data_IF_048725546697
#
_entry.id   IF_048725546697
#
_cell.length_a   1.000
_cell.length_b   1.000
_cell.length_c   1.000
_cell.angle_alpha   90.00
_cell.angle_beta   90.00
_cell.angle_gamma   90.00
#
_symmetry.space_group_name_H-M   'P 1'
#
loop_
_entity.id
_entity.type
_entity.pdbx_description
1 polymer ?
#
# COMPACT_ATOMS: atom_id res chain seq x y z
N UNK A 1 -25.49 -19.49 -6.92
CA UNK A 1 -24.57 -18.57 -5.42
C UNK A 1 -23.83 -18.41 -5.86
N UNK A 2 -22.88 -19.36 -5.92
CA UNK A 2 -21.38 -19.02 -6.11
C UNK A 2 -20.83 -18.63 -7.27
N UNK A 3 -21.36 -18.85 -8.05
CA UNK A 3 -20.62 -18.29 -9.36
C UNK A 3 -21.28 -16.60 -9.56
N UNK A 4 -22.61 -16.55 -8.79
CA UNK A 4 -23.09 -14.80 -8.53
C UNK A 4 -21.84 -13.93 -7.41
N UNK A 5 -21.13 -14.64 -6.39
CA UNK A 5 -20.63 -14.38 -5.60
C UNK A 5 -18.90 -14.22 -6.10
N UNK A 6 -18.71 -14.90 -7.02
CA UNK A 6 -17.06 -15.36 -7.93
C UNK A 6 -17.35 -13.87 -8.59
N UNK A 7 -17.97 -13.58 -9.33
CA UNK A 7 -18.26 -12.35 -10.02
C UNK A 7 -18.49 -10.88 -9.64
N UNK A 8 -18.99 -10.74 -8.41
CA UNK A 8 -19.30 -9.54 -7.79
C UNK A 8 -18.09 -9.67 -7.31
N UNK A 9 -17.49 -10.01 -6.73
CA UNK A 9 -15.36 -10.45 -6.11
C UNK A 9 -14.91 -9.94 -6.61
N UNK A 10 -14.81 -10.19 -8.72
CA UNK A 10 -14.05 -9.89 -9.54
C UNK A 10 -13.97 -8.63 -9.82
N UNK A 11 -15.23 -8.37 -9.94
CA UNK A 11 -16.14 -7.07 -10.64
C UNK A 11 -15.51 -5.98 -9.54
N UNK A 12 -15.40 -6.31 -8.02
CA UNK A 12 -15.09 -5.19 -7.10
C UNK A 12 -13.76 -4.79 -7.39
N UNK A 13 -12.47 -6.37 -7.47
CA UNK A 13 -11.76 -6.21 -7.02
C UNK A 13 -10.85 -5.39 -8.57
N UNK A 14 -11.35 -5.34 -10.05
CA UNK A 14 -11.22 -5.12 -10.78
C UNK A 14 -11.57 -3.15 -10.99
N UNK A 15 -12.86 -3.27 -10.24
CA UNK A 15 -13.12 -1.89 -10.14
C UNK A 15 -12.26 -1.10 -9.58
N UNK A 16 -11.39 -1.36 -8.37
CA UNK A 16 -11.00 -0.82 -7.32
C UNK A 16 -9.04 -1.06 -8.01
N UNK A 17 -8.98 -2.40 -8.83
CA UNK A 17 -7.16 -1.85 -9.50
C UNK A 17 -7.42 -0.72 -10.57
N UNK A 18 -8.75 -0.54 -11.26
CA UNK A 18 -8.53 0.23 -12.28
C UNK A 18 -8.73 1.71 -11.48
N UNK A 19 -9.20 1.94 -10.45
CA UNK A 19 -9.59 3.49 -9.45
C UNK A 19 -7.97 3.28 -8.94
N UNK A 20 -7.19 2.51 -8.58
CA UNK A 20 -5.64 3.05 -7.92
C UNK A 20 -5.05 3.37 -9.64
N UNK A 21 -5.24 2.42 -10.58
CA UNK A 21 -4.22 2.71 -11.38
C UNK A 21 -4.36 4.14 -12.19
N UNK A 22 -5.59 4.39 -12.57
CA UNK A 22 -5.69 6.00 -12.50
C UNK A 22 -5.15 7.15 -11.17
N UNK A 23 -5.20 6.62 -10.38
CA UNK A 23 -4.90 7.37 -9.26
C UNK A 23 -3.58 7.33 -9.38
N UNK A 24 -2.51 6.39 -9.28
CA UNK A 24 -1.35 6.51 -9.91
C UNK A 24 -0.60 7.71 -10.59
N UNK A 25 -1.51 7.31 -12.07
CA UNK A 25 -1.38 8.36 -13.41
C UNK A 25 -1.79 10.07 -12.80
N UNK A 26 -3.23 10.16 -11.69
CA UNK A 26 -2.89 11.65 -11.67
C UNK A 26 -2.49 12.23 -10.27
N UNK A 27 -2.03 11.43 -9.77
CA UNK A 27 -1.61 12.03 -8.16
C UNK A 27 -0.07 12.76 -9.13
N UNK A 28 0.03 13.96 -8.58
CA UNK A 28 1.73 14.33 -8.59
C UNK A 28 2.61 14.14 -7.41
N UNK A 29 2.15 13.52 -6.37
CA UNK A 29 3.14 13.62 -5.46
C UNK A 29 3.26 11.83 -5.20
N UNK A 30 4.57 11.59 -4.83
CA UNK A 30 5.17 10.56 -4.93
C UNK A 30 4.82 9.45 -3.59
N UNK A 31 4.84 9.80 -2.46
CA UNK A 31 4.21 9.26 -1.37
C UNK A 31 2.64 9.11 -1.93
N UNK A 32 1.92 10.10 -2.05
CA UNK A 32 0.41 9.58 -2.71
C UNK A 32 0.74 8.61 -3.60
N UNK A 33 1.20 8.40 -4.40
CA UNK A 33 1.44 6.92 -6.06
C UNK A 33 1.84 5.55 -4.63
N UNK A 34 2.73 5.98 -4.21
CA UNK A 34 2.72 4.65 -3.11
C UNK A 34 1.61 4.35 -2.49
N UNK A 35 0.97 5.27 -1.88
CA UNK A 35 -0.47 4.59 -1.00
C UNK A 35 -1.53 4.54 -2.20
N UNK A 36 -1.57 4.68 -3.38
CA UNK A 36 -2.36 4.54 -4.28
C UNK A 36 -2.09 3.04 -4.81
N UNK A 37 -0.88 2.69 -5.02
CA UNK A 37 -0.40 1.32 -5.51
C UNK A 37 -0.51 0.30 -4.28
N UNK A 38 -0.31 0.76 -2.71
CA UNK A 38 -0.35 -0.39 -1.95
C UNK A 38 -2.19 -0.83 -1.70
N UNK A 39 -2.92 0.26 -1.79
CA UNK A 39 -4.74 -0.11 -2.01
C UNK A 39 -4.62 -0.54 -3.17
N UNK A 40 -4.34 -0.49 -4.42
CA UNK A 40 -4.54 -1.44 -5.82
C UNK A 40 -4.68 -2.79 -5.56
N UNK A 41 -3.02 -3.16 -4.68
CA UNK A 41 -2.97 -4.37 -4.67
C UNK A 41 -3.96 -4.85 -3.59
N UNK A 42 -4.09 -4.03 -2.69
CA UNK A 42 -4.94 -4.75 -1.57
C UNK A 42 -5.94 -5.02 -1.62
N UNK A 43 -6.73 -3.66 -2.32
CA UNK A 43 -8.49 -3.78 -2.55
C UNK A 43 -8.51 -4.41 -3.85
N UNK A 44 -8.03 -4.12 -4.86
CA UNK A 44 -8.06 -5.03 -6.29
C UNK A 44 -7.48 -6.16 -6.29
N UNK A 45 -6.03 -6.88 -6.02
CA UNK A 45 -6.25 -8.41 -6.01
C UNK A 45 -6.72 -9.31 -5.14
N UNK A 46 -6.78 -9.00 -3.72
CA UNK A 46 -7.36 -9.76 -2.92
C UNK A 46 -8.62 -9.81 -3.12
N UNK A 47 -9.90 -9.09 -3.64
CA UNK A 47 -11.12 -9.70 -3.61
C UNK A 47 -10.80 -10.94 -4.96
N UNK A 48 -10.19 -10.85 -5.99
CA UNK A 48 -9.86 -11.59 -7.05
C UNK A 48 -9.42 -12.93 -6.77
N UNK A 49 -8.20 -12.99 -5.98
CA UNK A 49 -7.95 -13.90 -5.14
C UNK A 49 -8.89 -15.08 -4.44
N UNK A 50 -9.59 -14.20 -3.81
CA UNK A 50 -10.68 -14.82 -2.73
C UNK A 50 -12.16 -15.09 -4.01
N UNK A 51 -11.79 -14.94 -4.94
CA UNK A 51 -13.00 -14.94 -5.99
C UNK A 51 -12.11 -16.39 -6.54
N UNK A 52 -11.38 -16.41 -6.83
CA UNK A 52 -10.70 -17.84 -7.38
C UNK A 52 -10.68 -18.71 -6.29
N UNK A 53 -10.32 -18.65 -5.40
CA UNK A 53 -10.19 -19.45 -3.54
C UNK A 53 -11.83 -19.99 -3.67
N UNK A 54 -12.83 -19.01 -3.55
CA UNK A 54 -14.14 -19.45 -3.91
C UNK A 54 -14.56 -20.21 -4.91
N UNK A 55 -14.33 -19.96 -6.32
CA UNK A 55 -14.49 -20.38 -7.57
C UNK A 55 -14.37 -21.68 -7.83
N UNK A 56 -12.66 -22.32 -7.54
CA UNK A 56 -12.09 -23.60 -7.37
C UNK A 56 -12.32 -24.40 -6.35
N UNK A 57 -12.74 -24.14 -5.01
CA UNK A 57 -12.47 -24.36 -3.74
C UNK A 57 -10.97 -24.20 -2.95
N UNK A 58 -10.80 -24.08 -1.78
CA UNK A 58 -9.99 -24.00 -1.01
C UNK A 58 -8.69 -25.45 -1.02
N UNK A 59 -9.39 -26.21 -1.49
CA UNK A 59 -8.21 -27.58 -1.36
C UNK A 59 -8.19 -27.65 -2.36
N UNK A 60 -8.49 -27.20 -3.83
CA UNK A 60 -8.22 -27.22 -5.31
C UNK A 60 -6.59 -26.76 -5.28
N UNK A 61 -6.23 -27.20 -6.09
CA UNK A 61 -4.31 -26.90 -6.84
C UNK A 61 -4.38 -25.25 -6.92
N UNK A 62 -5.53 -24.99 -7.47
CA UNK A 62 -5.39 -23.12 -8.07
C UNK A 62 -5.99 -22.51 -6.64
N UNK A 63 -6.76 -23.09 -5.72
CA UNK A 63 -7.18 -22.02 -4.61
C UNK A 63 -6.36 -22.20 -3.44
N UNK A 64 -5.67 -23.17 -3.18
CA UNK A 64 -4.63 -23.40 -2.40
C UNK A 64 -3.44 -22.30 -2.60
N UNK A 65 -3.05 -22.36 -4.15
CA UNK A 65 -2.09 -21.10 -4.52
C UNK A 65 -2.44 -20.10 -4.69
N UNK A 66 -3.90 -19.94 -4.79
CA UNK A 66 -4.29 -18.63 -4.99
C UNK A 66 -4.41 -17.91 -3.07
N UNK A 67 -4.97 -18.35 -2.46
CA UNK A 67 -4.68 -18.60 -1.11
C UNK A 67 -3.37 -18.35 -0.11
N UNK A 68 -2.38 -18.74 -1.03
CA UNK A 68 -1.03 -19.10 -0.14
C UNK A 68 -0.36 -17.48 -0.92
N UNK A 69 -0.75 -16.79 -2.07
CA UNK A 69 -0.92 -15.71 -2.52
C UNK A 69 -1.43 -14.62 -1.86
N UNK A 70 -2.86 -14.42 -1.86
CA UNK A 70 -3.26 -13.70 -0.83
C UNK A 70 -2.69 -13.18 0.28
N UNK A 71 -2.18 -14.64 1.22
CA UNK A 71 -1.81 -14.48 2.84
C UNK A 71 -0.42 -13.45 2.37
N UNK A 72 0.60 -13.97 1.37
CA UNK A 72 1.60 -12.97 1.27
C UNK A 72 1.90 -11.85 0.92
N UNK A 73 0.40 -11.28 -0.29
CA UNK A 73 0.22 -10.40 -0.43
C UNK A 73 -0.09 -9.09 0.98
N UNK A 74 -0.77 -9.53 1.96
CA UNK A 74 -1.40 -9.01 3.30
C UNK A 74 -0.03 -8.69 4.25
N UNK A 75 0.88 -9.64 3.80
CA UNK A 75 2.40 -9.40 4.69
C UNK A 75 2.82 -8.31 4.31
N UNK A 76 3.94 -9.20 2.96
CA UNK A 76 4.65 -8.12 1.94
C UNK A 76 3.92 -6.71 1.73
N UNK A 77 3.07 -6.95 1.23
CA UNK A 77 2.24 -5.46 0.68
C UNK A 77 2.58 -4.28 2.05
N UNK A 78 2.11 -3.96 2.94
CA UNK A 78 2.67 -3.29 4.09
C UNK A 78 3.70 -2.93 3.95
N UNK A 79 4.79 -3.89 4.34
CA UNK A 79 6.14 -3.80 4.52
C UNK A 79 7.26 -3.41 3.38
N UNK A 80 6.81 -3.68 1.70
CA UNK A 80 7.25 -3.05 1.29
C UNK A 80 6.92 -1.51 0.85
N UNK A 81 6.00 -1.16 1.39
CA UNK A 81 4.91 0.13 1.21
C UNK A 81 6.12 1.24 2.04
N UNK A 82 5.92 0.53 3.12
CA UNK A 82 6.73 1.15 4.26
C UNK A 82 8.60 1.69 3.96
N UNK A 83 9.01 0.42 3.78
CA UNK A 83 10.20 0.65 3.38
C UNK A 83 10.60 1.29 2.11
N UNK A 84 9.48 1.69 0.89
CA UNK A 84 9.53 2.24 0.13
C UNK A 84 9.45 3.69 0.11
N UNK A 85 8.31 4.06 1.19
CA UNK A 85 8.02 5.32 1.58
C UNK A 85 9.45 6.00 2.56
N UNK A 86 9.97 4.94 3.50
CA UNK A 86 11.28 5.65 3.87
C UNK A 86 12.19 5.86 3.05
N UNK A 87 12.62 4.53 2.01
CA UNK A 87 13.68 5.48 1.03
C UNK A 87 13.35 6.35 0.12
N UNK A 88 12.22 6.42 -0.27
CA UNK A 88 11.85 7.59 -1.27
C UNK A 88 11.95 9.01 0.06
N UNK A 89 11.82 9.05 1.38
CA UNK A 89 12.59 10.13 2.26
C UNK A 89 13.85 10.47 2.57
N UNK A 90 14.64 9.26 2.83
CA UNK A 90 16.11 9.16 2.93
C UNK A 90 16.67 9.86 1.98
N UNK A 91 16.08 9.79 0.49
CA UNK A 91 17.09 10.21 -0.69
C UNK A 91 16.43 11.58 -1.11
N UNK A 92 16.12 12.66 0.20
CA UNK A 92 15.60 13.66 -0.30
C UNK A 92 13.97 14.03 -1.21
N UNK A 93 13.31 12.92 -1.98
CA UNK A 93 12.31 13.30 -3.21
C UNK A 93 11.58 14.28 -2.04
N UNK A 94 11.10 15.39 -2.94
CA UNK A 94 10.19 16.48 -2.32
C UNK A 94 8.89 16.12 -1.59
N UNK A 95 8.28 16.66 -1.24
CA UNK A 95 6.85 16.14 -0.82
C UNK A 95 6.38 17.05 -1.44
N UNK A 96 4.73 16.89 -2.16
CA UNK A 96 4.03 17.61 -3.04
C UNK A 96 3.92 19.09 -2.13
N UNK A 97 4.31 20.48 -2.96
CA UNK A 97 4.17 22.00 -2.32
C UNK A 97 3.23 22.33 -1.29
N UNK A 98 1.83 21.39 -1.19
CA UNK A 98 0.75 21.14 -1.03
C UNK A 98 0.91 20.52 0.58
N UNK A 99 2.00 19.86 1.12
CA UNK A 99 1.95 18.96 2.10
C UNK A 99 2.22 20.00 3.49
N UNK A 100 1.39 20.42 4.17
CA UNK A 100 0.86 21.18 5.17
C UNK A 100 1.62 20.48 6.57
N UNK A 101 2.15 19.52 6.83
CA UNK A 101 2.95 19.03 8.18
C UNK A 101 3.59 17.99 7.17
N UNK A 102 5.00 18.13 8.17
CA UNK A 102 5.97 17.27 7.78
C UNK A 102 6.63 17.14 9.39
N UNK A 103 6.15 16.28 9.95
CA UNK A 103 6.16 15.87 11.56
C UNK A 103 7.98 14.57 11.46
N UNK A 104 8.07 13.99 10.54
CA UNK A 104 9.59 13.50 10.35
C UNK A 104 10.81 14.53 10.60
N UNK A 105 10.34 15.75 9.70
CA UNK A 105 11.54 16.43 9.74
C UNK A 105 11.50 17.45 11.20
N UNK A 106 10.33 17.37 11.68
CA UNK A 106 9.73 18.71 12.81
C UNK A 106 10.31 17.63 14.43
N UNK A 107 9.98 16.27 13.85
CA UNK A 107 10.86 15.40 15.34
C UNK A 107 12.63 15.10 15.18
N UNK A 108 12.84 15.19 14.05
CA UNK A 108 14.75 15.43 13.47
C UNK A 108 15.09 16.64 14.22
N UNK A 109 14.18 17.77 13.65
CA UNK A 109 14.84 19.38 14.37
C UNK A 109 14.52 18.83 15.46
N UNK A 110 13.23 19.03 16.14
CA UNK A 110 13.44 19.15 17.75
C UNK A 110 14.60 18.24 18.85
N UNK A 111 15.00 16.70 18.39
CA UNK A 111 15.82 15.76 18.77
C UNK A 111 17.14 16.69 18.44
N UNK A 112 17.54 17.11 17.61
CA UNK A 112 18.90 17.85 17.16
C UNK A 112 18.96 19.22 17.93
N UNK A 113 17.90 20.14 18.56
CA UNK A 113 17.87 21.24 19.51
C UNK A 113 17.78 20.62 21.11
N UNK A 114 17.70 19.23 21.09
CA UNK A 114 17.70 18.71 22.81
C UNK A 114 19.32 18.54 22.78
N UNK A 115 19.97 17.76 21.63
CA UNK A 115 21.19 17.73 22.03
C UNK A 115 22.42 18.84 22.38
N UNK A 116 21.74 19.89 22.23
CA UNK A 116 22.48 21.12 22.24
C UNK A 116 22.11 22.70 23.07
N UNK A 117 21.96 21.04 24.46
CA UNK A 117 21.62 21.82 25.52
C UNK A 117 22.65 22.83 26.31
N UNK A 118 22.47 24.03 26.89
CA UNK A 118 23.44 25.01 27.65
C UNK A 118 24.00 24.21 28.91
N UNK A 119 25.43 22.86 28.43
CA UNK A 119 26.02 22.57 29.30
C UNK A 119 27.08 21.88 28.87
N UNK A 120 28.20 22.93 28.80
CA UNK A 120 29.47 22.12 28.55
C UNK A 120 30.18 23.98 29.55
N UNK A 121 30.59 23.92 30.67
CA UNK A 121 31.80 24.77 31.04
C UNK A 121 32.89 24.86 29.92
#
# INVERSE_FOLDING_TARGET
MRDAIVIALAAIGLAFSLSGAVGILRMPDVYSRIQCSSKTITMGALPVLIALVVGMGPISSYGSRALLVAVLLLIVNPVASHALARAAYKTGVPMWRGAVVDQVRQQAEAGSGEADGPGRP
#
